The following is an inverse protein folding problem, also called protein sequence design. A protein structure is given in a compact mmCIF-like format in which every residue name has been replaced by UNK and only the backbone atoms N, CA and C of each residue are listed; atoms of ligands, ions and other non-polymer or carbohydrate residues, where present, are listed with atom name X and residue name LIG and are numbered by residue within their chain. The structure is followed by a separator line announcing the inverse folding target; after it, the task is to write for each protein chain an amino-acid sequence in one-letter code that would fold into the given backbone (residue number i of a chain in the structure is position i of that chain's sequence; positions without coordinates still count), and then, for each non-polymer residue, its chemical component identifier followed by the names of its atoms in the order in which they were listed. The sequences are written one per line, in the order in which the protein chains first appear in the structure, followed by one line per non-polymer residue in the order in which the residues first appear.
data_IF_139614903934
#
_entry.id   IF_139614903934
#
_cell.length_a   1.000
_cell.length_b   1.000
_cell.length_c   1.000
_cell.angle_alpha   90.00
_cell.angle_beta   90.00
_cell.angle_gamma   90.00
#
_symmetry.space_group_name_H-M   'P 1'
#
loop_
_entity.id
_entity.type
_entity.pdbx_description
1 polymer ?
2 water ?
#
# COMPACT_ATOMS: atom_id res chain seq x y z
N UNK A 5 33.54 -15.57 1.80
CA UNK A 5 32.08 -15.23 1.64
C UNK A 5 31.59 -15.68 0.25
N UNK A 6 30.61 -16.59 0.24
CA UNK A 6 29.95 -17.00 -1.00
C UNK A 6 28.53 -16.40 -1.07
N UNK A 7 28.12 -15.97 -2.26
CA UNK A 7 26.81 -15.33 -2.43
C UNK A 7 25.73 -16.41 -2.37
N UNK A 8 24.62 -16.10 -1.70
CA UNK A 8 23.50 -17.04 -1.62
C UNK A 8 22.81 -17.05 -2.94
N UNK A 9 22.41 -18.22 -3.41
CA UNK A 9 21.61 -18.29 -4.61
C UNK A 9 20.15 -18.02 -4.28
N UNK A 10 19.36 -17.89 -5.33
CA UNK A 10 18.04 -17.33 -5.16
C UNK A 10 17.05 -18.31 -4.53
N UNK A 11 17.24 -19.61 -4.71
CA UNK A 11 16.48 -20.59 -3.92
C UNK A 11 16.68 -20.38 -2.41
N UNK A 12 17.90 -20.04 -2.03
CA UNK A 12 18.23 -19.80 -0.61
C UNK A 12 17.53 -18.55 -0.09
N UNK A 13 17.53 -17.51 -0.91
CA UNK A 13 16.81 -16.28 -0.58
C UNK A 13 15.29 -16.46 -0.59
N UNK A 14 14.75 -17.20 -1.55
CA UNK A 14 13.30 -17.52 -1.57
C UNK A 14 12.86 -18.35 -0.36
N UNK A 15 13.72 -19.23 0.13
CA UNK A 15 13.46 -20.02 1.35
C UNK A 15 13.12 -19.11 2.53
N UNK A 16 13.80 -17.98 2.63
CA UNK A 16 13.52 -17.01 3.68
C UNK A 16 12.25 -16.20 3.37
N UNK A 17 12.19 -15.70 2.14
CA UNK A 17 11.08 -14.87 1.70
C UNK A 17 9.74 -15.62 1.86
N UNK A 18 9.76 -16.94 1.69
CA UNK A 18 8.56 -17.77 1.75
C UNK A 18 8.32 -18.37 3.12
N UNK A 19 9.07 -17.94 4.14
CA UNK A 19 9.20 -18.73 5.37
C UNK A 19 7.91 -18.93 6.20
N UNK A 20 6.97 -17.97 6.10
CA UNK A 20 5.62 -18.12 6.68
C UNK A 20 5.36 -17.37 7.98
N UNK A 21 6.41 -17.22 8.78
CA UNK A 21 6.37 -16.55 10.07
C UNK A 21 7.09 -15.21 10.11
N UNK A 22 7.23 -14.52 9.00
CA UNK A 22 7.82 -13.19 9.02
C UNK A 22 6.71 -12.19 8.65
N UNK A 23 6.33 -11.35 9.62
CA UNK A 23 5.23 -10.40 9.52
C UNK A 23 5.35 -9.53 8.28
N UNK A 24 6.57 -9.08 8.00
CA UNK A 24 6.86 -8.23 6.84
C UNK A 24 6.45 -8.91 5.56
N UNK A 25 6.44 -10.23 5.56
CA UNK A 25 6.11 -10.99 4.37
C UNK A 25 4.63 -11.37 4.33
N UNK A 26 4.04 -11.73 5.46
CA UNK A 26 2.68 -12.23 5.39
C UNK A 26 1.60 -11.11 5.44
N UNK A 27 1.92 -9.94 6.00
CA UNK A 27 0.98 -8.83 6.09
C UNK A 27 1.39 -7.66 5.21
N UNK A 28 0.39 -6.87 4.84
CA UNK A 28 0.53 -5.66 4.06
C UNK A 28 -0.24 -4.50 4.71
N UNK A 29 0.11 -3.26 4.35
CA UNK A 29 -0.59 -2.12 4.91
C UNK A 29 -2.10 -2.12 4.66
N UNK A 30 -2.79 -1.21 5.33
CA UNK A 30 -4.25 -1.26 5.44
C UNK A 30 -5.05 -1.18 4.12
N UNK A 31 -4.80 -0.17 3.31
CA UNK A 31 -5.56 0.01 2.06
C UNK A 31 -5.33 -1.16 1.11
N UNK A 32 -4.08 -1.64 1.05
CA UNK A 32 -3.75 -2.82 0.30
C UNK A 32 -4.57 -4.02 0.79
N UNK A 33 -4.59 -4.21 2.10
CA UNK A 33 -5.29 -5.31 2.69
C UNK A 33 -6.82 -5.26 2.52
N UNK A 34 -7.42 -4.08 2.68
CA UNK A 34 -8.85 -3.97 2.61
C UNK A 34 -9.33 -4.02 1.16
N UNK A 35 -8.63 -3.30 0.29
CA UNK A 35 -9.19 -2.95 -1.01
C UNK A 35 -8.43 -3.52 -2.22
N UNK A 36 -7.21 -4.04 -1.98
CA UNK A 36 -6.39 -4.62 -3.03
C UNK A 36 -5.70 -5.91 -2.56
N UNK A 37 -6.47 -6.79 -1.87
CA UNK A 37 -5.84 -7.92 -1.18
C UNK A 37 -5.41 -9.09 -2.06
N UNK A 38 -6.02 -9.21 -3.24
CA UNK A 38 -5.67 -10.28 -4.18
C UNK A 38 -4.39 -9.96 -4.95
N UNK A 39 -3.91 -10.98 -5.65
CA UNK A 39 -2.66 -10.90 -6.36
C UNK A 39 -2.82 -11.57 -7.71
N UNK A 40 -2.16 -10.97 -8.71
CA UNK A 40 -1.99 -11.59 -9.99
C UNK A 40 -0.58 -11.31 -10.44
N UNK A 41 0.14 -12.36 -10.81
CA UNK A 41 1.50 -12.22 -11.34
C UNK A 41 1.46 -12.49 -12.83
N UNK A 42 2.07 -11.61 -13.62
CA UNK A 42 2.06 -11.74 -15.06
C UNK A 42 3.40 -12.28 -15.57
N UNK A 43 3.35 -13.01 -16.69
CA UNK A 43 4.55 -13.50 -17.37
C UNK A 43 4.98 -12.54 -18.47
N UNK A 44 4.21 -11.48 -18.65
CA UNK A 44 4.60 -10.36 -19.48
C UNK A 44 5.08 -9.19 -18.59
N UNK A 45 5.95 -8.37 -19.16
CA UNK A 45 6.47 -7.19 -18.51
C UNK A 45 5.35 -6.29 -18.09
N UNK A 46 4.42 -6.06 -19.02
CA UNK A 46 3.26 -5.26 -18.76
C UNK A 46 2.11 -6.06 -18.23
N UNK A 47 1.30 -5.40 -17.42
CA UNK A 47 0.07 -5.94 -16.88
C UNK A 47 -0.97 -5.91 -17.99
N UNK A 48 -1.53 -7.08 -18.29
CA UNK A 48 -2.54 -7.24 -19.29
C UNK A 48 -3.91 -7.50 -18.64
N UNK A 49 -4.67 -6.43 -18.41
CA UNK A 49 -5.83 -6.49 -17.53
C UNK A 49 -6.99 -7.29 -18.12
N UNK A 50 -7.08 -7.26 -19.45
CA UNK A 50 -8.02 -8.02 -20.26
C UNK A 50 -7.89 -9.54 -20.11
N UNK A 51 -6.78 -10.03 -19.57
CA UNK A 51 -6.56 -11.46 -19.39
C UNK A 51 -6.95 -12.02 -18.01
N UNK A 52 -7.52 -11.20 -17.13
CA UNK A 52 -7.76 -11.66 -15.76
C UNK A 52 -9.00 -12.57 -15.71
N UNK A 53 -8.90 -13.66 -14.93
CA UNK A 53 -10.01 -14.63 -14.78
C UNK A 53 -11.23 -14.00 -14.08
N UNK A 54 -10.96 -13.18 -13.07
CA UNK A 54 -11.99 -12.42 -12.37
C UNK A 54 -12.51 -11.27 -13.25
N UNK A 55 -13.78 -11.32 -13.60
CA UNK A 55 -14.40 -10.27 -14.41
C UNK A 55 -14.71 -9.00 -13.61
N UNK A 56 -14.80 -9.13 -12.29
CA UNK A 56 -15.31 -8.05 -11.44
C UNK A 56 -14.29 -6.99 -11.01
N UNK A 57 -13.04 -7.08 -11.48
CA UNK A 57 -12.11 -5.99 -11.29
C UNK A 57 -12.00 -5.10 -12.55
N UNK A 58 -11.39 -3.92 -12.38
CA UNK A 58 -11.28 -2.92 -13.46
C UNK A 58 -10.32 -3.41 -14.54
N UNK A 59 -10.72 -3.30 -15.81
CA UNK A 59 -9.91 -3.93 -16.86
C UNK A 59 -9.33 -2.95 -17.88
N UNK A 60 -9.52 -1.66 -17.64
CA UNK A 60 -8.77 -0.66 -18.34
C UNK A 60 -8.59 0.58 -17.49
N UNK A 61 -7.61 1.40 -17.87
CA UNK A 61 -7.38 2.70 -17.25
C UNK A 61 -7.01 3.68 -18.34
N UNK A 62 -7.22 4.96 -18.06
CA UNK A 62 -6.85 6.04 -18.96
C UNK A 62 -5.44 6.49 -18.59
N UNK A 63 -4.53 6.23 -19.52
CA UNK A 63 -3.13 6.44 -19.32
C UNK A 63 -2.67 7.61 -20.18
N UNK A 64 -1.98 8.54 -19.54
CA UNK A 64 -1.54 9.77 -20.17
C UNK A 64 -0.05 9.99 -19.94
N UNK A 65 0.68 10.45 -20.99
CA UNK A 65 2.06 10.78 -20.74
C UNK A 65 2.15 12.12 -19.94
N UNK A 66 3.34 12.41 -19.46
CA UNK A 66 3.60 13.61 -18.67
C UNK A 66 4.83 14.29 -19.25
N UNK A 67 4.85 15.61 -19.14
CA UNK A 67 6.04 16.40 -19.46
C UNK A 67 6.29 17.20 -18.20
N UNK A 68 7.32 16.81 -17.44
CA UNK A 68 7.55 17.36 -16.12
C UNK A 68 6.45 16.88 -15.19
N UNK A 69 5.84 17.84 -14.50
CA UNK A 69 4.68 17.56 -13.66
C UNK A 69 3.37 17.76 -14.44
N UNK A 70 3.44 18.03 -15.73
CA UNK A 70 2.23 18.28 -16.50
C UNK A 70 1.70 16.99 -17.14
N UNK A 71 0.45 16.63 -16.83
CA UNK A 71 -0.18 15.50 -17.49
C UNK A 71 -0.71 15.94 -18.86
N UNK A 72 -0.32 15.23 -19.92
CA UNK A 72 -0.80 15.50 -21.29
C UNK A 72 -2.04 14.66 -21.57
N UNK A 73 -3.18 15.12 -21.05
CA UNK A 73 -4.42 14.34 -21.12
C UNK A 73 -4.96 14.19 -22.55
N UNK A 74 -4.58 15.09 -23.45
CA UNK A 74 -5.00 14.97 -24.85
C UNK A 74 -4.27 13.82 -25.52
N UNK A 75 -3.13 13.43 -24.96
CA UNK A 75 -2.40 12.25 -25.42
C UNK A 75 -2.68 10.97 -24.62
N UNK A 76 -3.69 11.00 -23.76
CA UNK A 76 -4.08 9.81 -23.01
C UNK A 76 -5.13 9.00 -23.73
N UNK A 77 -5.24 7.73 -23.36
CA UNK A 77 -6.21 6.83 -23.98
C UNK A 77 -6.50 5.68 -23.02
N UNK A 78 -7.71 5.11 -23.10
CA UNK A 78 -8.06 3.89 -22.37
C UNK A 78 -7.31 2.70 -22.92
N UNK A 79 -6.64 2.01 -22.03
CA UNK A 79 -5.89 0.82 -22.40
C UNK A 79 -6.00 -0.23 -21.30
N UNK A 80 -5.99 -1.50 -21.70
CA UNK A 80 -5.93 -2.61 -20.77
C UNK A 80 -4.49 -3.08 -20.53
N UNK A 81 -3.56 -2.48 -21.25
CA UNK A 81 -2.13 -2.71 -21.04
C UNK A 81 -1.58 -1.60 -20.15
N UNK A 82 -1.09 -1.99 -18.97
CA UNK A 82 -0.54 -1.07 -17.98
C UNK A 82 0.94 -1.40 -17.76
N UNK A 83 1.81 -0.40 -17.85
CA UNK A 83 3.22 -0.57 -17.59
C UNK A 83 3.48 -0.28 -16.11
N UNK A 84 3.85 -1.30 -15.31
CA UNK A 84 4.11 -1.03 -13.90
C UNK A 84 5.44 -0.30 -13.62
N UNK A 85 5.51 0.39 -12.48
CA UNK A 85 6.76 0.96 -12.02
C UNK A 85 7.66 -0.16 -11.53
N UNK A 86 8.79 -0.36 -12.20
CA UNK A 86 9.73 -1.40 -11.85
C UNK A 86 10.61 -0.94 -10.70
N UNK A 87 10.69 -1.78 -9.69
CA UNK A 87 11.47 -1.51 -8.50
C UNK A 87 12.56 -2.55 -8.30
N UNK A 88 13.72 -2.09 -7.83
CA UNK A 88 14.83 -2.98 -7.47
C UNK A 88 15.78 -2.37 -6.44
N UNK A 89 15.24 -2.03 -5.25
CA UNK A 89 16.09 -1.48 -4.22
C UNK A 89 17.14 -2.49 -3.80
N UNK A 90 18.35 -1.97 -3.56
CA UNK A 90 19.44 -2.80 -3.06
C UNK A 90 20.11 -2.13 -1.88
N UNK A 91 20.82 -2.95 -1.12
CA UNK A 91 21.57 -2.49 0.04
C UNK A 91 22.89 -3.24 0.07
N UNK A 92 23.93 -2.57 0.56
CA UNK A 92 25.20 -3.20 0.84
C UNK A 92 25.12 -4.09 2.10
N UNK A 93 25.81 -5.22 2.06
CA UNK A 93 25.92 -6.12 3.21
C UNK A 93 27.26 -5.86 3.86
N UNK A 94 27.23 -5.07 4.93
CA UNK A 94 28.45 -4.63 5.60
C UNK A 94 28.65 -5.41 6.88
N UNK A 95 29.56 -6.38 6.87
CA UNK A 95 29.72 -7.23 8.06
C UNK A 95 30.38 -6.54 9.25
N UNK A 96 30.79 -5.29 9.10
CA UNK A 96 31.33 -4.55 10.22
C UNK A 96 30.23 -3.94 11.10
N UNK A 97 28.96 -4.01 10.69
CA UNK A 97 27.86 -3.47 11.50
C UNK A 97 27.76 -4.21 12.85
N UNK A 98 27.33 -3.49 13.88
CA UNK A 98 26.88 -4.14 15.13
C UNK A 98 25.48 -4.72 14.90
N UNK A 99 25.33 -6.01 15.14
CA UNK A 99 24.08 -6.70 14.90
C UNK A 99 23.27 -6.74 16.20
N UNK A 100 22.07 -6.19 16.13
CA UNK A 100 21.17 -6.15 17.27
C UNK A 100 20.61 -7.55 17.41
N UNK A 101 20.77 -8.15 18.57
CA UNK A 101 20.04 -9.35 18.85
C UNK A 101 18.82 -9.20 19.68
N UNK A 102 17.85 -9.99 19.33
CA UNK A 102 16.59 -9.98 20.00
C UNK A 102 16.73 -10.69 21.31
N UNK A 103 16.02 -10.21 22.30
CA UNK A 103 14.63 -10.50 22.43
C UNK A 103 14.47 -12.01 22.19
N UNK A 104 15.03 -12.79 23.09
CA UNK A 104 14.83 -14.21 23.06
C UNK A 104 15.64 -14.74 21.91
N UNK A 105 16.91 -14.98 22.18
CA UNK A 105 17.86 -15.35 21.17
C UNK A 105 19.30 -15.32 21.60
N UNK A 106 20.13 -15.92 20.78
CA UNK A 106 20.88 -17.06 21.14
C UNK A 106 22.32 -16.64 20.95
N UNK A 107 22.88 -15.91 21.90
CA UNK A 107 24.08 -15.07 21.65
C UNK A 107 25.20 -15.73 20.81
N UNK A 108 25.37 -17.05 20.96
CA UNK A 108 26.54 -17.78 20.44
C UNK A 108 26.76 -17.71 18.92
N UNK A 109 25.68 -17.66 18.14
CA UNK A 109 25.84 -17.68 16.68
C UNK A 109 26.52 -16.42 16.16
N UNK A 110 26.34 -15.31 16.86
CA UNK A 110 26.77 -14.01 16.34
C UNK A 110 28.28 -13.85 16.20
N UNK A 111 29.06 -14.87 16.57
CA UNK A 111 30.48 -14.90 16.24
C UNK A 111 30.70 -15.34 14.79
N UNK A 112 29.98 -16.39 14.39
CA UNK A 112 30.09 -16.95 13.05
C UNK A 112 29.79 -15.92 11.95
N UNK A 113 30.80 -15.57 11.12
CA UNK A 113 30.62 -14.57 10.06
C UNK A 113 29.54 -14.91 9.04
N UNK A 114 29.32 -16.20 8.78
CA UNK A 114 28.26 -16.66 7.89
C UNK A 114 26.91 -16.32 8.48
N UNK A 115 26.77 -16.58 9.78
CA UNK A 115 25.55 -16.29 10.51
C UNK A 115 25.25 -14.79 10.46
N UNK A 116 26.30 -13.99 10.61
CA UNK A 116 26.20 -12.55 10.59
C UNK A 116 25.86 -12.01 9.20
N UNK A 117 26.44 -12.57 8.15
CA UNK A 117 26.07 -12.17 6.79
C UNK A 117 24.59 -12.47 6.58
N UNK A 118 24.17 -13.66 7.02
CA UNK A 118 22.77 -14.09 6.89
C UNK A 118 21.82 -13.13 7.58
N UNK A 119 22.17 -12.70 8.79
CA UNK A 119 21.39 -11.70 9.51
C UNK A 119 21.27 -10.40 8.75
N UNK A 120 22.37 -9.94 8.15
CA UNK A 120 22.33 -8.69 7.37
C UNK A 120 21.54 -8.82 6.09
N UNK A 121 21.67 -9.99 5.43
CA UNK A 121 21.00 -10.26 4.19
C UNK A 121 19.49 -10.28 4.40
N UNK A 122 19.06 -11.05 5.40
CA UNK A 122 17.64 -11.21 5.71
C UNK A 122 17.06 -9.91 6.25
N UNK A 123 17.86 -9.17 7.03
CA UNK A 123 17.44 -7.87 7.53
C UNK A 123 17.17 -6.88 6.40
N UNK A 124 18.05 -6.86 5.41
CA UNK A 124 17.91 -5.99 4.26
C UNK A 124 16.82 -6.47 3.31
N UNK A 125 16.63 -7.78 3.20
CA UNK A 125 15.50 -8.31 2.45
C UNK A 125 14.19 -7.83 3.03
N UNK A 126 14.04 -7.90 4.36
CA UNK A 126 12.83 -7.44 5.03
C UNK A 126 12.56 -5.96 4.78
N UNK A 127 13.62 -5.17 4.78
CA UNK A 127 13.55 -3.72 4.57
C UNK A 127 13.17 -3.41 3.11
N UNK A 128 13.68 -4.22 2.18
CA UNK A 128 13.33 -4.07 0.76
C UNK A 128 11.86 -4.40 0.47
N UNK A 129 11.34 -5.47 1.07
CA UNK A 129 9.91 -5.78 0.95
C UNK A 129 9.05 -4.68 1.59
N UNK A 130 9.48 -4.15 2.72
CA UNK A 130 8.75 -3.09 3.36
C UNK A 130 8.65 -1.90 2.42
N UNK A 131 9.72 -1.60 1.69
CA UNK A 131 9.74 -0.46 0.81
C UNK A 131 8.86 -0.67 -0.42
N UNK A 132 8.83 -1.91 -0.94
CA UNK A 132 7.98 -2.26 -2.06
C UNK A 132 6.53 -2.18 -1.62
N UNK A 133 6.21 -2.69 -0.41
CA UNK A 133 4.83 -2.67 0.08
C UNK A 133 4.34 -1.25 0.40
N UNK A 134 5.27 -0.39 0.82
CA UNK A 134 5.04 1.02 1.07
C UNK A 134 4.70 1.78 -0.22
N UNK A 135 5.45 1.52 -1.29
CA UNK A 135 5.10 2.08 -2.61
C UNK A 135 3.73 1.61 -3.05
N UNK A 136 3.44 0.34 -2.88
CA UNK A 136 2.14 -0.18 -3.23
C UNK A 136 1.01 0.50 -2.45
N UNK A 137 1.23 0.75 -1.15
CA UNK A 137 0.20 1.37 -0.30
C UNK A 137 -0.03 2.80 -0.69
N UNK A 138 1.06 3.50 -1.04
CA UNK A 138 1.01 4.85 -1.54
C UNK A 138 0.16 4.89 -2.80
N UNK A 139 0.45 3.99 -3.74
CA UNK A 139 -0.33 3.86 -4.94
C UNK A 139 -1.80 3.52 -4.62
N UNK A 140 -2.05 2.62 -3.68
CA UNK A 140 -3.41 2.23 -3.27
C UNK A 140 -4.24 3.41 -2.69
N UNK A 141 -3.64 4.14 -1.76
CA UNK A 141 -4.31 5.25 -1.13
C UNK A 141 -4.56 6.36 -2.15
N UNK A 142 -3.58 6.65 -2.99
CA UNK A 142 -3.79 7.63 -4.06
C UNK A 142 -4.91 7.25 -5.03
N UNK A 143 -4.99 5.98 -5.41
CA UNK A 143 -6.05 5.53 -6.30
C UNK A 143 -7.43 5.74 -5.68
N UNK A 144 -7.60 5.30 -4.44
CA UNK A 144 -8.86 5.40 -3.71
C UNK A 144 -9.27 6.87 -3.48
N UNK A 145 -8.30 7.74 -3.17
CA UNK A 145 -8.61 9.10 -2.73
C UNK A 145 -8.64 10.13 -3.86
N UNK A 146 -7.97 9.83 -4.98
CA UNK A 146 -7.89 10.77 -6.11
C UNK A 146 -8.25 10.13 -7.45
N UNK A 147 -8.40 8.80 -7.47
CA UNK A 147 -8.55 8.05 -8.73
C UNK A 147 -7.33 7.97 -9.61
N UNK A 148 -6.20 8.50 -9.15
CA UNK A 148 -4.99 8.58 -10.00
C UNK A 148 -3.69 8.10 -9.33
N UNK A 149 -2.81 7.54 -10.16
CA UNK A 149 -1.44 7.22 -9.79
C UNK A 149 -0.48 7.83 -10.80
N UNK A 150 0.64 8.35 -10.28
CA UNK A 150 1.79 8.68 -11.11
C UNK A 150 2.79 7.54 -11.08
N UNK A 151 3.05 6.96 -12.24
CA UNK A 151 3.89 5.78 -12.35
C UNK A 151 5.27 6.17 -12.88
N UNK A 152 6.30 5.75 -12.15
CA UNK A 152 7.70 5.92 -12.54
C UNK A 152 8.45 4.59 -12.30
N UNK A 153 9.54 4.39 -13.02
CA UNK A 153 10.35 3.18 -12.82
C UNK A 153 11.48 3.00 -13.79
N UNK A 154 12.22 1.92 -13.59
CA UNK A 154 13.35 1.58 -14.45
C UNK A 154 12.84 1.36 -15.87
N UNK A 155 13.41 2.09 -16.82
CA UNK A 155 13.14 1.84 -18.23
C UNK A 155 11.86 2.40 -18.82
N UNK A 156 11.05 3.11 -18.04
CA UNK A 156 9.88 3.79 -18.60
C UNK A 156 9.97 5.26 -18.35
N UNK A 157 9.15 6.01 -19.09
CA UNK A 157 8.93 7.41 -18.79
C UNK A 157 7.70 7.59 -17.90
N UNK A 158 7.85 8.46 -16.92
CA UNK A 158 6.80 8.83 -15.97
C UNK A 158 5.47 9.14 -16.67
N UNK A 159 4.40 8.50 -16.24
CA UNK A 159 3.05 8.73 -16.81
C UNK A 159 1.97 8.57 -15.73
N UNK A 160 0.75 9.00 -16.06
CA UNK A 160 -0.38 8.95 -15.13
C UNK A 160 -1.36 7.85 -15.52
N UNK A 161 -1.80 7.09 -14.52
CA UNK A 161 -2.95 6.20 -14.63
C UNK A 161 -4.11 6.91 -13.97
N UNK A 162 -5.24 6.94 -14.65
CA UNK A 162 -6.45 7.53 -14.13
C UNK A 162 -7.59 6.50 -14.23
N UNK A 163 -8.06 6.10 -13.06
CA UNK A 163 -9.19 5.15 -12.93
C UNK A 163 -10.54 5.87 -13.06
N UNK A 164 -10.49 7.20 -13.19
CA UNK A 164 -11.64 8.06 -13.46
C UNK A 164 -12.67 7.93 -12.35
N UNK A 165 -12.30 8.29 -11.13
CA UNK A 165 -13.26 8.27 -10.05
C UNK A 165 -14.24 9.45 -10.31
N UNK A 166 -15.55 9.24 -10.14
CA UNK A 166 -16.43 10.40 -10.32
C UNK A 166 -16.05 11.57 -9.39
N UNK A 167 -16.16 12.78 -9.91
CA UNK A 167 -15.85 14.00 -9.16
C UNK A 167 -16.66 14.19 -7.89
N UNK A 168 -17.93 13.81 -7.94
CA UNK A 168 -18.81 13.87 -6.77
C UNK A 168 -18.32 12.95 -5.62
N UNK A 169 -17.41 12.02 -5.94
CA UNK A 169 -16.87 11.08 -4.92
C UNK A 169 -15.74 11.69 -4.09
N UNK A 170 -15.24 12.84 -4.50
CA UNK A 170 -14.17 13.52 -3.81
C UNK A 170 -14.79 14.81 -3.31
N UNK A 171 -14.95 14.90 -1.99
CA UNK A 171 -15.76 15.93 -1.39
C UNK A 171 -14.88 16.80 -0.49
N UNK A 172 -15.11 18.10 -0.49
CA UNK A 172 -14.45 18.97 0.45
C UNK A 172 -15.46 19.68 1.31
N UNK A 173 -15.29 19.63 2.63
CA UNK A 173 -16.18 20.37 3.52
C UNK A 173 -16.21 21.88 3.25
N UNK A 174 -15.10 22.43 2.78
CA UNK A 174 -15.04 23.86 2.44
C UNK A 174 -15.99 24.28 1.31
N UNK A 175 -16.52 23.34 0.51
CA UNK A 175 -17.61 23.63 -0.43
C UNK A 175 -19.00 23.51 0.21
N UNK A 176 -19.04 23.18 1.49
CA UNK A 176 -20.32 23.05 2.19
C UNK A 176 -20.19 23.35 3.67
N UNK A 177 -20.72 22.43 4.48
CA UNK A 177 -20.75 22.52 5.92
C UNK A 177 -19.43 22.05 6.54
N UNK A 178 -18.71 22.96 7.18
CA UNK A 178 -17.48 22.62 7.89
C UNK A 178 -17.74 22.14 9.33
N UNK A 179 -17.12 21.04 9.71
CA UNK A 179 -17.26 20.52 11.09
C UNK A 179 -16.69 21.46 12.14
N UNK A 180 -15.62 22.16 11.80
CA UNK A 180 -14.97 23.07 12.72
C UNK A 180 -15.93 24.20 13.16
N UNK A 181 -16.94 24.48 12.33
CA UNK A 181 -17.89 25.54 12.55
C UNK A 181 -19.19 25.04 13.16
N UNK A 182 -19.29 23.76 13.48
CA UNK A 182 -20.54 23.25 14.04
C UNK A 182 -20.54 23.31 15.55
N UNK A 183 -21.74 23.27 16.12
CA UNK A 183 -21.92 23.27 17.55
C UNK A 183 -21.69 21.85 18.01
N UNK A 184 -20.60 21.67 18.74
CA UNK A 184 -20.16 20.37 19.20
C UNK A 184 -21.11 19.72 20.19
N UNK A 185 -21.93 20.55 20.85
CA UNK A 185 -22.94 20.02 21.74
C UNK A 185 -24.20 19.55 21.02
N UNK A 186 -24.52 20.10 19.87
CA UNK A 186 -25.84 19.86 19.27
C UNK A 186 -25.85 19.25 17.87
N UNK A 187 -24.73 19.32 17.17
CA UNK A 187 -24.68 18.80 15.81
C UNK A 187 -24.56 17.27 15.77
N UNK A 188 -25.33 16.66 14.86
CA UNK A 188 -25.26 15.23 14.61
C UNK A 188 -24.39 14.96 13.39
N UNK A 189 -23.10 14.65 13.61
CA UNK A 189 -22.20 14.42 12.47
C UNK A 189 -22.53 13.19 11.62
N UNK A 190 -23.28 12.23 12.16
CA UNK A 190 -23.74 11.08 11.39
C UNK A 190 -24.50 11.45 10.12
N UNK A 191 -25.22 12.57 10.13
CA UNK A 191 -26.03 12.95 8.97
C UNK A 191 -25.19 13.52 7.86
N UNK A 192 -24.03 14.10 8.20
CA UNK A 192 -23.06 14.47 7.18
C UNK A 192 -22.41 13.22 6.60
N UNK A 193 -22.05 12.28 7.46
CA UNK A 193 -21.38 11.05 7.00
C UNK A 193 -22.32 10.31 6.05
N UNK A 194 -23.61 10.24 6.41
CA UNK A 194 -24.63 9.63 5.55
C UNK A 194 -24.69 10.34 4.22
N UNK A 195 -24.69 11.67 4.26
CA UNK A 195 -24.64 12.47 3.05
C UNK A 195 -23.43 12.15 2.19
N UNK A 196 -22.24 12.02 2.78
CA UNK A 196 -21.04 11.68 1.99
C UNK A 196 -21.14 10.28 1.39
N UNK A 197 -21.65 9.35 2.18
CA UNK A 197 -21.81 7.97 1.77
C UNK A 197 -22.81 7.80 0.61
N UNK A 198 -23.79 8.68 0.47
CA UNK A 198 -24.70 8.67 -0.70
C UNK A 198 -23.93 8.63 -2.01
N UNK A 199 -22.81 9.32 -2.07
CA UNK A 199 -22.03 9.38 -3.31
C UNK A 199 -21.44 8.04 -3.76
N UNK A 200 -21.25 7.08 -2.86
CA UNK A 200 -20.71 5.75 -3.23
C UNK A 200 -21.69 4.94 -4.12
N UNK A 201 -22.97 5.28 -4.05
CA UNK A 201 -24.02 4.56 -4.78
C UNK A 201 -24.37 3.20 -4.18
N UNK A 202 -23.70 2.86 -3.08
CA UNK A 202 -23.79 1.53 -2.44
C UNK A 202 -23.45 1.70 -0.96
N UNK A 203 -23.74 0.69 -0.13
CA UNK A 203 -23.45 0.92 1.27
C UNK A 203 -21.96 1.02 1.56
N UNK A 204 -21.60 1.90 2.48
CA UNK A 204 -20.26 1.92 3.03
C UNK A 204 -20.29 1.18 4.35
N UNK A 205 -19.31 0.30 4.56
CA UNK A 205 -19.21 -0.44 5.81
C UNK A 205 -17.88 -0.20 6.55
N UNK A 206 -17.07 0.70 6.02
CA UNK A 206 -15.82 1.10 6.67
C UNK A 206 -15.55 2.60 6.47
N UNK A 207 -15.15 3.27 7.56
CA UNK A 207 -14.69 4.66 7.50
C UNK A 207 -13.24 4.71 8.03
N UNK A 208 -12.29 4.99 7.14
CA UNK A 208 -10.88 5.16 7.46
C UNK A 208 -10.53 6.66 7.52
N UNK A 209 -9.97 7.08 8.67
CA UNK A 209 -9.86 8.49 9.04
C UNK A 209 -8.43 8.81 9.40
N UNK A 210 -7.95 9.96 8.94
CA UNK A 210 -6.76 10.58 9.49
C UNK A 210 -7.02 11.05 10.92
N UNK A 211 -5.93 11.44 11.60
CA UNK A 211 -5.93 11.79 13.02
C UNK A 211 -6.75 13.01 13.36
N UNK A 212 -6.72 13.99 12.46
CA UNK A 212 -7.42 15.24 12.65
C UNK A 212 -8.91 14.99 12.51
N UNK A 213 -9.29 14.14 11.54
CA UNK A 213 -10.68 13.71 11.41
C UNK A 213 -11.21 13.04 12.69
N UNK A 214 -10.46 12.10 13.22
CA UNK A 214 -10.88 11.41 14.42
C UNK A 214 -11.02 12.36 15.61
N UNK A 215 -10.03 13.23 15.80
CA UNK A 215 -10.07 14.29 16.84
C UNK A 215 -11.38 15.10 16.79
N UNK A 216 -11.71 15.59 15.60
CA UNK A 216 -12.89 16.41 15.39
C UNK A 216 -14.21 15.63 15.58
N UNK A 217 -14.31 14.48 14.92
CA UNK A 217 -15.48 13.62 15.07
C UNK A 217 -15.76 13.30 16.54
N UNK A 218 -14.71 13.01 17.27
CA UNK A 218 -14.75 12.74 18.72
C UNK A 218 -15.26 13.90 19.55
N UNK A 219 -14.96 15.12 19.11
CA UNK A 219 -15.37 16.32 19.86
C UNK A 219 -16.88 16.59 19.84
N UNK A 220 -17.62 15.89 18.99
CA UNK A 220 -19.08 16.00 18.95
C UNK A 220 -19.71 15.09 19.99
N UNK A 221 -20.35 15.70 20.98
CA UNK A 221 -21.18 15.01 21.98
C UNK A 221 -22.13 13.98 21.35
N UNK A 222 -22.71 14.34 20.21
CA UNK A 222 -23.68 13.47 19.55
C UNK A 222 -23.02 12.30 18.84
N UNK A 223 -21.75 12.44 18.46
CA UNK A 223 -21.00 11.27 18.03
C UNK A 223 -20.74 10.33 19.22
N UNK A 224 -20.30 10.89 20.35
CA UNK A 224 -19.97 10.09 21.54
C UNK A 224 -21.13 9.22 22.03
N UNK A 225 -22.34 9.79 21.97
CA UNK A 225 -23.56 9.09 22.38
C UNK A 225 -23.91 7.89 21.48
N UNK A 226 -23.47 7.91 20.22
CA UNK A 226 -23.73 6.81 19.26
C UNK A 226 -22.52 5.91 19.08
N UNK A 227 -21.34 6.43 19.43
CA UNK A 227 -20.06 5.73 19.30
C UNK A 227 -20.09 4.40 20.08
N UNK A 228 -19.88 3.31 19.35
CA UNK A 228 -19.93 1.97 19.92
C UNK A 228 -18.52 1.37 19.94
N UNK A 229 -17.83 1.60 21.06
CA UNK A 229 -16.46 1.09 21.31
C UNK A 229 -16.35 -0.45 21.20
N UNK A 230 -17.45 -1.16 21.41
CA UNK A 230 -17.44 -2.63 21.37
C UNK A 230 -17.01 -3.18 20.01
N UNK A 231 -16.22 -4.25 20.05
CA UNK A 231 -15.79 -4.95 18.83
C UNK A 231 -15.19 -6.30 19.18
N UNK A 232 -15.07 -7.18 18.18
CA UNK A 232 -14.36 -8.45 18.38
C UNK A 232 -14.20 -9.31 17.14
N UNK A 233 -13.21 -8.98 16.31
CA UNK A 233 -12.93 -9.70 15.04
C UNK A 233 -14.20 -10.03 14.24
N UNK A 234 -15.22 -9.20 14.43
CA UNK A 234 -16.59 -9.48 14.02
C UNK A 234 -16.80 -9.10 12.54
N UNK A 235 -15.81 -8.41 11.96
CA UNK A 235 -15.87 -7.93 10.58
C UNK A 235 -14.52 -8.08 9.87
N UNK A 236 -14.56 -8.13 8.53
CA UNK A 236 -13.34 -8.03 7.72
C UNK A 236 -12.52 -6.77 8.05
N UNK A 237 -13.21 -5.64 8.26
CA UNK A 237 -12.55 -4.37 8.64
C UNK A 237 -11.72 -4.55 9.90
N UNK A 238 -12.33 -5.17 10.90
CA UNK A 238 -11.70 -5.40 12.19
C UNK A 238 -10.54 -6.41 12.14
N UNK A 239 -10.77 -7.52 11.48
CA UNK A 239 -9.71 -8.49 11.19
C UNK A 239 -8.49 -7.86 10.50
N UNK A 240 -8.72 -7.02 9.50
CA UNK A 240 -7.62 -6.35 8.80
C UNK A 240 -6.71 -5.50 9.71
N UNK A 241 -7.21 -4.99 10.83
CA UNK A 241 -6.41 -4.13 11.72
C UNK A 241 -5.55 -4.85 12.76
N UNK A 242 -5.89 -6.10 13.07
CA UNK A 242 -5.23 -6.83 14.16
C UNK A 242 -3.72 -6.95 13.97
N UNK A 243 -3.25 -7.01 12.73
CA UNK A 243 -1.81 -7.08 12.46
C UNK A 243 -1.12 -5.76 12.11
N UNK A 244 -1.85 -4.66 12.24
CA UNK A 244 -1.40 -3.32 11.82
C UNK A 244 -1.46 -2.31 12.99
N UNK A 245 -1.34 -2.81 14.22
CA UNK A 245 -1.42 -1.97 15.41
C UNK A 245 -0.35 -0.92 15.59
N UNK A 246 0.70 -1.01 14.79
CA UNK A 246 1.71 0.03 14.76
C UNK A 246 1.25 1.35 14.10
N UNK A 247 0.29 1.25 13.14
CA UNK A 247 -0.14 2.43 12.36
C UNK A 247 -1.66 2.67 12.28
N UNK A 248 -2.43 1.73 12.79
CA UNK A 248 -3.86 1.68 12.62
C UNK A 248 -4.50 1.40 13.97
N UNK A 249 -5.63 2.04 14.24
CA UNK A 249 -6.38 1.78 15.42
C UNK A 249 -7.84 1.59 15.06
N UNK A 250 -8.38 0.45 15.46
CA UNK A 250 -9.77 0.14 15.30
C UNK A 250 -10.51 0.71 16.48
N UNK A 251 -11.51 1.54 16.18
CA UNK A 251 -12.20 2.33 17.19
C UNK A 251 -13.55 1.77 17.61
N UNK A 252 -14.19 0.98 16.74
CA UNK A 252 -15.53 0.51 17.00
C UNK A 252 -16.42 0.70 15.80
N UNK A 253 -17.71 0.83 16.04
CA UNK A 253 -18.72 0.90 14.99
C UNK A 253 -19.67 2.07 15.22
N UNK A 254 -20.21 2.57 14.11
CA UNK A 254 -21.28 3.56 14.09
C UNK A 254 -22.40 2.93 13.27
N UNK A 255 -23.24 2.13 13.91
CA UNK A 255 -24.19 1.32 13.17
C UNK A 255 -23.41 0.21 12.50
N UNK A 256 -23.54 0.09 11.17
CA UNK A 256 -22.80 -0.96 10.43
C UNK A 256 -21.50 -0.43 9.81
N UNK A 257 -21.07 0.75 10.25
CA UNK A 257 -19.87 1.41 9.75
C UNK A 257 -18.71 1.20 10.70
N UNK A 258 -17.69 0.48 10.26
CA UNK A 258 -16.49 0.25 11.07
C UNK A 258 -15.64 1.49 11.04
N UNK A 259 -15.00 1.77 12.18
CA UNK A 259 -14.27 3.01 12.39
C UNK A 259 -12.80 2.71 12.63
N UNK A 260 -11.96 3.23 11.73
CA UNK A 260 -10.53 2.98 11.71
C UNK A 260 -9.83 4.35 11.60
N UNK A 261 -8.92 4.60 12.53
CA UNK A 261 -8.00 5.72 12.43
C UNK A 261 -6.68 5.20 11.89
N UNK A 262 -6.20 5.87 10.85
CA UNK A 262 -5.05 5.40 10.09
C UNK A 262 -3.98 6.46 10.10
N UNK A 263 -2.81 6.12 10.60
CA UNK A 263 -1.71 7.05 10.83
C UNK A 263 -0.41 6.59 10.19
N UNK A 264 -0.48 5.67 9.23
CA UNK A 264 0.71 5.22 8.51
C UNK A 264 1.52 6.29 7.79
N UNK A 265 2.83 6.18 7.87
CA UNK A 265 3.73 7.10 7.22
C UNK A 265 4.74 6.37 6.34
N UNK A 266 5.30 7.10 5.40
CA UNK A 266 6.43 6.61 4.63
C UNK A 266 7.47 7.70 4.55
N UNK A 267 8.67 7.31 4.17
CA UNK A 267 9.71 8.28 3.86
C UNK A 267 9.89 8.36 2.34
N UNK A 268 10.00 9.59 1.82
CA UNK A 268 10.17 9.79 0.36
C UNK A 268 11.66 9.94 -0.02
N UNK A 269 11.94 10.02 -1.32
CA UNK A 269 13.32 10.15 -1.86
C UNK A 269 14.15 11.16 -1.07
N UNK A 270 13.55 12.32 -0.82
CA UNK A 270 14.18 13.36 0.02
C UNK A 270 14.49 12.94 1.46
N UNK A 271 13.93 11.82 1.90
CA UNK A 271 14.15 11.32 3.26
C UNK A 271 13.21 11.98 4.25
N UNK A 272 12.13 12.58 3.72
CA UNK A 272 11.14 13.25 4.56
C UNK A 272 9.89 12.35 4.83
N UNK A 273 9.40 12.43 6.06
CA UNK A 273 8.24 11.68 6.55
C UNK A 273 6.93 12.26 6.02
N UNK A 274 6.10 11.41 5.44
CA UNK A 274 4.79 11.86 4.96
C UNK A 274 3.73 10.86 5.38
N UNK A 275 2.49 11.33 5.51
CA UNK A 275 1.35 10.46 5.72
C UNK A 275 0.89 9.87 4.40
N UNK A 276 0.53 8.60 4.43
CA UNK A 276 -0.20 7.99 3.33
C UNK A 276 -1.52 8.69 3.12
N UNK A 277 -2.26 8.84 4.22
CA UNK A 277 -3.54 9.51 4.23
C UNK A 277 -3.38 10.79 5.03
N UNK A 278 -3.57 11.93 4.36
CA UNK A 278 -3.49 13.20 5.01
C UNK A 278 -4.44 13.20 6.20
N UNK A 279 -4.00 13.81 7.30
CA UNK A 279 -4.72 13.68 8.55
C UNK A 279 -6.12 14.24 8.54
N UNK A 280 -6.43 15.14 7.61
CA UNK A 280 -7.76 15.80 7.49
C UNK A 280 -8.70 15.10 6.50
N UNK A 281 -8.31 13.91 6.04
CA UNK A 281 -9.10 13.08 5.11
C UNK A 281 -9.73 11.85 5.80
N UNK A 282 -10.95 11.52 5.33
CA UNK A 282 -11.63 10.27 5.68
C UNK A 282 -12.07 9.63 4.37
N UNK A 283 -12.06 8.31 4.36
CA UNK A 283 -12.44 7.51 3.21
C UNK A 283 -13.56 6.58 3.63
N UNK A 284 -14.64 6.61 2.84
CA UNK A 284 -15.75 5.69 3.01
C UNK A 284 -15.66 4.65 1.92
N UNK A 285 -15.68 3.38 2.33
CA UNK A 285 -15.63 2.28 1.37
C UNK A 285 -16.35 1.05 1.85
N UNK A 286 -16.25 -0.01 1.07
CA UNK A 286 -16.91 -1.29 1.35
C UNK A 286 -15.84 -2.37 1.27
N UNK A 287 -15.64 -3.10 2.36
CA UNK A 287 -14.63 -4.14 2.43
C UNK A 287 -14.87 -5.35 1.50
N UNK A 288 -16.05 -5.44 0.90
CA UNK A 288 -16.32 -6.41 -0.17
C UNK A 288 -15.77 -5.97 -1.54
N UNK A 289 -15.37 -4.71 -1.67
CA UNK A 289 -14.92 -4.12 -2.96
C UNK A 289 -13.40 -4.39 -3.10
N UNK A 290 -13.07 -5.63 -3.40
CA UNK A 290 -11.67 -6.07 -3.35
C UNK A 290 -11.11 -6.25 -4.73
N UNK A 291 -10.08 -5.48 -5.04
CA UNK A 291 -9.30 -5.64 -6.25
C UNK A 291 -8.00 -6.33 -5.95
N UNK A 292 -6.93 -5.95 -6.64
CA UNK A 292 -5.68 -6.71 -6.54
C UNK A 292 -4.46 -5.85 -6.65
N UNK A 293 -3.32 -6.45 -6.34
CA UNK A 293 -2.03 -5.89 -6.74
C UNK A 293 -1.57 -6.79 -7.86
N UNK A 294 -1.39 -6.20 -9.02
CA UNK A 294 -0.92 -6.89 -10.20
C UNK A 294 0.58 -6.72 -10.28
N UNK A 295 1.27 -7.81 -10.60
CA UNK A 295 2.74 -7.77 -10.71
C UNK A 295 3.16 -8.07 -12.16
N UNK A 296 3.93 -7.16 -12.74
CA UNK A 296 4.49 -7.41 -14.04
C UNK A 296 5.61 -8.40 -13.87
N UNK A 297 6.02 -9.00 -14.98
CA UNK A 297 7.16 -9.95 -14.96
C UNK A 297 8.47 -9.32 -14.46
N UNK A 298 9.23 -10.15 -13.74
CA UNK A 298 10.58 -9.81 -13.36
C UNK A 298 11.44 -9.79 -14.61
N UNK A 299 12.26 -8.75 -14.76
CA UNK A 299 13.00 -8.49 -16.00
C UNK A 299 14.52 -8.73 -15.87
N UNK A 300 14.97 -9.09 -14.68
CA UNK A 300 16.36 -9.45 -14.41
C UNK A 300 16.83 -10.64 -15.27
N UNK A 301 18.02 -10.52 -15.87
CA UNK A 301 18.50 -11.55 -16.78
C UNK A 301 18.54 -12.92 -16.11
N UNK A 302 18.94 -12.98 -14.84
CA UNK A 302 19.06 -14.28 -14.16
C UNK A 302 17.67 -14.83 -13.87
N UNK A 303 16.73 -13.94 -13.58
CA UNK A 303 15.32 -14.34 -13.50
C UNK A 303 14.87 -14.86 -14.88
N UNK A 304 15.18 -14.10 -15.93
CA UNK A 304 14.81 -14.52 -17.31
C UNK A 304 15.49 -15.85 -17.70
N UNK A 305 16.80 -15.95 -17.48
CA UNK A 305 17.56 -17.19 -17.77
C UNK A 305 16.94 -18.44 -17.15
N UNK A 306 16.56 -18.35 -15.88
CA UNK A 306 16.15 -19.49 -15.06
C UNK A 306 14.62 -19.71 -15.05
N UNK A 307 13.94 -19.00 -15.94
CA UNK A 307 12.47 -19.06 -16.02
C UNK A 307 11.74 -18.69 -14.74
N UNK A 308 12.22 -17.66 -14.05
CA UNK A 308 11.61 -17.22 -12.75
C UNK A 308 11.00 -15.78 -12.81
N UNK A 309 10.55 -15.39 -14.01
CA UNK A 309 10.04 -14.06 -14.30
C UNK A 309 8.65 -13.80 -13.70
N UNK A 310 7.91 -14.87 -13.43
CA UNK A 310 6.56 -14.73 -12.93
C UNK A 310 6.62 -14.81 -11.44
N UNK A 311 6.70 -13.64 -10.80
CA UNK A 311 7.00 -13.51 -9.38
C UNK A 311 6.62 -12.14 -8.83
N UNK A 312 6.08 -12.10 -7.62
CA UNK A 312 5.87 -10.84 -6.90
C UNK A 312 7.24 -10.19 -6.65
N UNK A 313 8.16 -11.00 -6.12
CA UNK A 313 9.49 -10.56 -5.70
C UNK A 313 10.54 -11.49 -6.25
N UNK A 314 11.70 -10.93 -6.54
CA UNK A 314 12.84 -11.70 -6.96
C UNK A 314 14.11 -11.13 -6.30
N UNK A 315 14.57 -11.81 -5.24
CA UNK A 315 15.74 -11.40 -4.48
C UNK A 315 17.04 -11.93 -5.08
N UNK A 316 18.09 -11.12 -4.98
CA UNK A 316 19.41 -11.48 -5.50
C UNK A 316 20.42 -11.10 -4.47
N UNK A 317 21.45 -11.94 -4.29
CA UNK A 317 22.60 -11.59 -3.46
C UNK A 317 23.86 -11.78 -4.32
N UNK A 318 24.78 -10.83 -4.30
CA UNK A 318 26.02 -10.98 -5.07
C UNK A 318 27.15 -10.18 -4.43
N UNK A 319 28.38 -10.61 -4.73
CA UNK A 319 29.62 -10.00 -4.25
C UNK A 319 30.39 -9.53 -5.47
N UNK A 320 30.73 -8.25 -5.50
CA UNK A 320 31.46 -7.66 -6.62
C UNK A 320 32.92 -7.68 -6.30
N UNK A 321 33.76 -7.75 -7.32
CA UNK A 321 35.20 -7.70 -7.12
C UNK A 321 35.70 -6.26 -7.13
N UNK A 322 36.67 -5.98 -6.29
CA UNK A 322 37.17 -4.62 -6.08
C UNK A 322 38.20 -4.64 -4.97
N UNK A 323 38.85 -3.50 -4.75
CA UNK A 323 39.90 -3.39 -3.70
C UNK A 323 39.24 -3.70 -2.35
N UNK A 324 38.06 -3.10 -2.11
CA UNK A 324 37.07 -3.77 -1.28
C UNK A 324 36.08 -4.50 -2.19
N UNK A 325 35.86 -5.79 -1.95
CA UNK A 325 34.77 -6.48 -2.61
C UNK A 325 33.48 -6.08 -1.87
N UNK A 326 32.51 -5.52 -2.57
CA UNK A 326 31.25 -5.12 -1.95
C UNK A 326 30.15 -6.13 -2.25
N UNK A 327 29.44 -6.54 -1.21
CA UNK A 327 28.33 -7.47 -1.32
C UNK A 327 27.01 -6.70 -1.25
N UNK A 328 26.05 -7.11 -2.09
CA UNK A 328 24.72 -6.49 -2.17
C UNK A 328 23.64 -7.55 -2.05
N UNK A 329 22.49 -7.13 -1.56
CA UNK A 329 21.23 -7.85 -1.71
C UNK A 329 20.26 -6.87 -2.38
N UNK A 330 19.42 -7.40 -3.24
CA UNK A 330 18.49 -6.59 -4.01
C UNK A 330 17.23 -7.39 -4.30
N UNK A 331 16.09 -6.72 -4.29
CA UNK A 331 14.81 -7.35 -4.55
C UNK A 331 14.06 -6.63 -5.68
N UNK A 332 13.81 -7.36 -6.77
CA UNK A 332 13.03 -6.91 -7.91
C UNK A 332 11.53 -7.10 -7.68
N UNK A 333 10.75 -6.12 -8.10
CA UNK A 333 9.26 -6.19 -8.07
C UNK A 333 8.65 -5.11 -8.98
N UNK A 334 7.50 -5.43 -9.58
CA UNK A 334 6.80 -4.50 -10.49
C UNK A 334 5.30 -4.51 -10.18
N UNK A 335 4.93 -4.05 -8.99
CA UNK A 335 3.54 -4.03 -8.53
C UNK A 335 2.74 -2.81 -8.99
N UNK A 336 1.44 -3.05 -9.20
CA UNK A 336 0.47 -2.00 -9.50
C UNK A 336 -0.89 -2.40 -8.93
N UNK A 337 -1.43 -1.63 -7.96
CA UNK A 337 -2.79 -1.85 -7.49
C UNK A 337 -3.85 -1.63 -8.59
N UNK A 338 -4.81 -2.53 -8.66
CA UNK A 338 -5.90 -2.44 -9.60
C UNK A 338 -7.18 -2.58 -8.80
N UNK A 339 -8.06 -1.56 -8.83
CA UNK A 339 -9.25 -1.61 -8.00
C UNK A 339 -10.30 -2.48 -8.61
N UNK A 340 -11.24 -2.95 -7.78
CA UNK A 340 -12.41 -3.62 -8.27
C UNK A 340 -13.27 -2.53 -8.86
N UNK A 341 -13.97 -1.73 -8.05
CA UNK A 341 -14.82 -0.64 -8.54
C UNK A 341 -14.49 0.68 -7.82
N UNK A 342 -13.82 1.59 -8.53
CA UNK A 342 -13.38 2.87 -7.96
C UNK A 342 -14.57 3.76 -7.53
N UNK A 343 -15.74 3.49 -8.08
CA UNK A 343 -16.90 4.34 -7.83
C UNK A 343 -17.46 4.15 -6.41
N UNK A 344 -17.00 3.11 -5.73
CA UNK A 344 -17.46 2.79 -4.39
C UNK A 344 -16.60 3.36 -3.26
N UNK A 345 -15.77 4.36 -3.59
CA UNK A 345 -14.95 5.07 -2.62
C UNK A 345 -15.35 6.53 -2.60
N UNK A 346 -15.59 7.07 -1.40
CA UNK A 346 -15.84 8.49 -1.23
C UNK A 346 -14.77 9.03 -0.28
N UNK A 347 -14.09 10.09 -0.68
CA UNK A 347 -13.07 10.74 0.17
C UNK A 347 -13.52 12.17 0.53
N UNK A 348 -13.43 12.49 1.82
CA UNK A 348 -13.86 13.78 2.33
C UNK A 348 -12.70 14.48 3.04
N UNK A 349 -12.41 15.71 2.61
CA UNK A 349 -11.48 16.60 3.28
C UNK A 349 -12.26 17.44 4.27
N UNK A 350 -12.03 17.23 5.55
CA UNK A 350 -12.78 17.96 6.54
C UNK A 350 -12.13 19.34 6.73
N UNK A 351 -12.93 20.27 7.21
CA UNK A 351 -12.46 21.60 7.49
C UNK A 351 -13.32 22.12 8.60
#
# INVERSE_FOLDING_TARGET
MTVKAMALNTNQLFAYLNRGDIAEFKFSPLFTTLFFPNVATFSTQNIMLDTLDIEEVTMSAFCSPMVGSQVQRDKGYETSTIKPGYMKPKHEIDPTKTIMRMAGEDPAQLNDPTYRRMRLITGNMRRQINAIKARVEWLAVNAVTTGKNIIEGEGIERYEIDWKIPEKNIIEQADGKKWSEQDKETHYPIYDIELYADQAGCPANVMIMGAEVWRTLRSFKKFRELYDLSRGSESAAELACKNLGEVVSFKGYLGDLALIVYSGKYTDSDGTEKYFLEPDLLVLGNTNNKGLVAYGAIMDQEAVRTGATQNMFYPKNWIEDGDPAIEYVQTHSAPQPVPADIRKFVTVKIA
#
